data_IF_060907527715
#
_entry.id   IF_060907527715
#
_cell.length_a   1.000
_cell.length_b   1.000
_cell.length_c   1.000
_cell.angle_alpha   90.00
_cell.angle_beta   90.00
_cell.angle_gamma   90.00
#
_symmetry.space_group_name_H-M   'P 1'
#
loop_
_entity.id
_entity.type
_entity.pdbx_description
1 polymer ?
#
# COMPACT_ATOMS: atom_id res chain seq x y z
N UNK A 1 -22.49 -54.58 -52.23
CA UNK A 1 -23.70 -54.05 -51.57
C UNK A 1 -24.41 -54.31 -50.43
N UNK A 2 -24.48 -53.93 -49.69
CA UNK A 2 -25.17 -53.79 -48.58
C UNK A 2 -25.72 -52.68 -48.06
N UNK A 3 -27.32 -52.66 -47.90
CA UNK A 3 -28.01 -50.80 -47.75
C UNK A 3 -27.75 -50.16 -46.57
N UNK A 4 -27.89 -48.46 -46.59
CA UNK A 4 -27.49 -48.07 -45.54
C UNK A 4 -28.81 -47.71 -44.83
N UNK A 5 -29.15 -48.19 -44.09
CA UNK A 5 -31.17 -48.13 -42.79
C UNK A 5 -30.64 -46.70 -42.79
N UNK A 6 -31.45 -45.65 -43.12
CA UNK A 6 -31.13 -44.18 -42.65
C UNK A 6 -32.33 -44.49 -41.59
N UNK A 7 -31.83 -44.23 -40.63
CA UNK A 7 -32.65 -43.88 -39.34
C UNK A 7 -33.33 -42.28 -39.15
N UNK A 8 -34.26 -42.41 -39.39
CA UNK A 8 -34.82 -40.83 -39.13
C UNK A 8 -35.19 -40.44 -38.13
N UNK A 9 -34.33 -40.12 -37.12
CA UNK A 9 -34.53 -39.48 -35.60
C UNK A 9 -35.36 -38.35 -35.67
N UNK A 10 -36.73 -38.08 -35.11
CA UNK A 10 -37.13 -37.02 -35.06
C UNK A 10 -36.93 -36.01 -33.76
N UNK A 11 -36.41 -34.93 -34.78
CA UNK A 11 -35.76 -33.61 -34.08
C UNK A 11 -36.87 -33.42 -32.75
N UNK A 12 -36.22 -33.59 -31.42
CA UNK A 12 -36.94 -33.29 -30.10
C UNK A 12 -36.68 -31.63 -30.06
N UNK A 13 -37.22 -30.71 -30.10
CA UNK A 13 -37.23 -29.02 -30.16
C UNK A 13 -36.59 -28.65 -28.85
N UNK A 14 -35.71 -28.16 -28.58
CA UNK A 14 -34.82 -27.67 -27.33
C UNK A 14 -36.34 -26.77 -26.45
N UNK A 15 -36.12 -26.99 -25.89
CA UNK A 15 -36.77 -25.88 -25.20
C UNK A 15 -35.78 -25.05 -24.30
N UNK A 16 -35.92 -23.73 -24.78
CA UNK A 16 -35.09 -22.46 -24.49
C UNK A 16 -35.28 -22.36 -23.33
N UNK A 17 -34.47 -23.28 -22.43
CA UNK A 17 -34.35 -22.99 -20.97
C UNK A 17 -33.81 -21.49 -20.52
N UNK A 18 -35.17 -20.42 -20.60
CA UNK A 18 -34.84 -19.04 -20.17
C UNK A 18 -33.41 -18.98 -19.23
N UNK A 19 -32.65 -18.33 -19.28
CA UNK A 19 -31.06 -18.38 -18.14
C UNK A 19 -31.78 -17.51 -17.58
N UNK A 20 -32.04 -17.54 -15.94
CA UNK A 20 -32.88 -16.99 -15.28
C UNK A 20 -31.33 -16.14 -15.16
N UNK A 21 -31.36 -14.44 -15.41
CA UNK A 21 -30.29 -13.47 -15.36
C UNK A 21 -30.12 -13.77 -13.69
N UNK A 22 -28.72 -14.13 -12.98
CA UNK A 22 -28.36 -14.35 -12.21
C UNK A 22 -28.00 -12.57 -12.01
N UNK A 23 -29.46 -11.73 -11.40
CA UNK A 23 -28.96 -10.21 -10.79
C UNK A 23 -27.54 -10.84 -9.89
N UNK A 24 -26.03 -10.83 -9.76
CA UNK A 24 -25.27 -10.66 -9.31
C UNK A 24 -25.47 -8.93 -9.32
N UNK A 25 -25.72 -8.81 -7.19
CA UNK A 25 -25.68 -7.48 -7.32
C UNK A 25 -24.51 -6.60 -8.45
N UNK A 26 -24.71 -5.49 -8.48
CA UNK A 26 -23.69 -4.89 -9.30
C UNK A 26 -22.69 -4.32 -7.82
N UNK A 27 -21.48 -4.69 -7.86
CA UNK A 27 -20.42 -4.60 -7.31
C UNK A 27 -19.85 -3.40 -6.82
N UNK A 28 -20.59 -2.29 -7.94
CA UNK A 28 -20.36 -1.07 -7.96
C UNK A 28 -20.16 0.29 -6.83
N UNK A 29 -20.80 -0.57 -5.49
CA UNK A 29 -21.23 0.41 -4.26
C UNK A 29 -20.70 0.08 -3.22
N UNK A 30 -20.22 -1.17 -3.18
CA UNK A 30 -18.88 -1.55 -2.45
C UNK A 30 -17.62 -1.38 -2.01
N UNK A 31 -16.94 -0.59 -3.27
CA UNK A 31 -15.80 0.14 -2.83
C UNK A 31 -15.36 1.31 -1.40
N UNK A 32 -16.43 1.46 -1.18
CA UNK A 32 -16.24 2.41 0.26
C UNK A 32 -16.30 1.52 1.40
N UNK A 33 -16.69 0.35 1.25
CA UNK A 33 -16.32 -0.91 2.68
C UNK A 33 -14.98 -1.44 2.30
N UNK A 34 -14.66 -1.46 1.41
CA UNK A 34 -13.03 -1.89 0.96
C UNK A 34 -12.16 -0.99 0.98
N UNK A 35 -12.18 0.25 1.17
CA UNK A 35 -11.17 1.26 1.36
C UNK A 35 -10.87 1.49 2.70
N UNK A 36 -12.20 1.47 3.38
CA UNK A 36 -12.22 1.92 5.07
C UNK A 36 -11.49 0.69 5.63
N UNK A 37 -11.70 -0.75 4.88
CA UNK A 37 -10.86 -1.52 5.78
C UNK A 37 -9.56 -1.84 5.37
N UNK A 38 -9.06 -1.26 3.83
CA UNK A 38 -7.56 -1.30 3.34
C UNK A 38 -6.75 0.00 4.31
N UNK A 39 -7.49 0.97 4.35
CA UNK A 39 -7.06 2.48 5.57
C UNK A 39 -6.85 1.90 6.87
N UNK A 40 -7.68 1.17 7.57
CA UNK A 40 -7.23 0.33 8.43
C UNK A 40 -6.40 -0.98 8.78
N UNK A 41 -6.47 -1.94 8.15
CA UNK A 41 -4.68 -2.61 7.86
C UNK A 41 -3.72 -1.81 7.68
N UNK A 42 -3.41 -1.01 6.51
CA UNK A 42 -2.02 0.22 6.55
C UNK A 42 -1.98 0.51 7.45
N UNK A 43 -2.96 1.26 8.65
CA UNK A 43 -2.76 2.03 9.63
C UNK A 43 -2.24 1.28 10.65
N UNK A 44 -2.42 -0.44 10.82
CA UNK A 44 -2.04 -1.30 11.74
C UNK A 44 -0.73 -1.28 11.21
N UNK A 45 -0.24 -1.70 10.14
CA UNK A 45 1.16 -1.79 9.42
C UNK A 45 2.24 -0.90 10.05
N UNK A 46 1.54 0.60 9.79
CA UNK A 46 2.30 1.79 9.81
C UNK A 46 2.64 2.33 11.19
N UNK A 47 1.76 1.33 12.19
CA UNK A 47 2.05 1.55 13.89
C UNK A 47 3.24 0.45 14.10
N UNK A 48 3.29 -0.35 13.46
CA UNK A 48 4.77 -1.53 13.14
C UNK A 48 6.30 -1.00 13.13
N UNK A 49 6.04 0.21 11.86
CA UNK A 49 7.33 1.13 11.46
C UNK A 49 8.66 0.95 12.28
N UNK A 50 8.93 1.47 13.94
CA UNK A 50 9.67 1.50 14.59
C UNK A 50 10.16 0.02 14.95
N UNK A 51 9.62 -0.72 14.48
CA UNK A 51 9.84 -2.05 14.47
C UNK A 51 11.05 -2.68 13.62
N UNK A 52 12.38 -3.42 13.87
CA UNK A 52 12.83 -3.99 12.84
C UNK A 52 12.21 -5.13 11.73
N UNK A 53 11.23 -5.88 12.58
CA UNK A 53 10.54 -6.78 11.71
C UNK A 53 9.29 -6.33 10.48
N UNK A 54 9.35 -4.95 10.54
CA UNK A 54 8.67 -4.43 9.52
C UNK A 54 8.67 -4.96 8.33
N UNK A 55 7.67 -5.42 7.60
CA UNK A 55 7.67 -5.66 6.33
C UNK A 55 6.97 -4.98 5.04
N UNK A 56 7.94 -4.37 4.44
CA UNK A 56 8.00 -3.67 3.40
C UNK A 56 6.93 -3.64 2.38
N UNK A 57 6.84 -4.94 1.88
CA UNK A 57 6.16 -6.03 0.59
C UNK A 57 4.80 -6.39 1.68
N UNK A 58 4.34 -6.42 2.46
CA UNK A 58 2.75 -6.31 3.29
C UNK A 58 2.48 -4.78 2.88
N UNK A 59 3.40 -3.27 3.58
CA UNK A 59 3.01 -2.61 3.46
C UNK A 59 2.88 -2.32 1.67
N UNK A 60 3.38 -2.63 0.32
CA UNK A 60 3.09 -2.49 -0.64
C UNK A 60 1.86 -3.07 -1.12
N UNK A 61 1.53 -4.30 -0.42
CA UNK A 61 0.20 -5.07 -0.78
C UNK A 61 -0.87 -4.41 -0.57
N UNK A 62 -1.34 -3.96 0.67
CA UNK A 62 -2.31 -3.50 1.29
C UNK A 62 -2.40 -1.77 1.23
N UNK A 63 -1.25 -1.04 0.12
CA UNK A 63 -1.60 0.43 -0.01
C UNK A 63 -1.34 0.30 -1.78
N UNK A 64 -1.52 -0.67 -2.31
CA UNK A 64 -1.88 -0.80 -3.79
C UNK A 64 -1.19 -0.52 -4.66
N UNK A 65 0.49 -0.87 -4.23
CA UNK A 65 1.58 -0.52 -4.82
C UNK A 65 2.35 0.98 -4.35
N UNK A 66 1.69 1.50 -3.33
CA UNK A 66 1.76 2.75 -2.49
C UNK A 66 2.58 2.86 -1.74
N UNK A 67 3.57 2.41 -1.30
CA UNK A 67 4.32 1.85 -0.05
C UNK A 67 5.48 2.94 0.45
N UNK A 68 6.01 4.04 -0.71
CA UNK A 68 6.73 4.78 -0.49
C UNK A 68 6.12 6.15 0.03
N UNK A 69 5.19 6.86 -0.94
CA UNK A 69 4.75 7.79 -0.20
C UNK A 69 3.85 7.20 1.02
N UNK A 70 2.70 6.12 1.13
CA UNK A 70 2.40 5.87 2.10
C UNK A 70 3.44 6.13 3.69
N UNK A 71 4.68 5.27 3.56
CA UNK A 71 5.39 5.49 4.48
C UNK A 71 5.90 6.62 4.89
N UNK A 72 6.30 7.42 3.61
CA UNK A 72 7.12 9.19 4.00
C UNK A 72 6.20 9.81 4.64
N UNK A 73 5.09 9.72 4.33
CA UNK A 73 3.74 10.92 4.90
C UNK A 73 3.64 10.26 6.30
N UNK A 74 3.19 8.97 6.66
CA UNK A 74 3.12 8.91 8.13
C UNK A 74 4.79 8.95 8.48
N UNK A 75 5.57 8.73 8.10
CA UNK A 75 6.93 9.57 9.00
C UNK A 75 7.13 10.66 9.03
N UNK A 76 6.85 11.50 8.30
CA UNK A 76 6.91 13.09 7.80
C UNK A 76 5.50 13.60 9.05
N UNK A 77 4.44 12.90 9.23
CA UNK A 77 3.41 13.25 10.45
C UNK A 77 4.28 12.95 12.06
N UNK A 78 4.63 11.68 11.66
CA UNK A 78 5.74 11.19 13.15
C UNK A 78 6.62 11.86 13.79
N UNK A 79 7.47 12.42 12.97
CA UNK A 79 8.82 13.73 13.06
C UNK A 79 7.80 15.00 13.52
N UNK A 80 6.49 15.32 13.09
CA UNK A 80 6.20 16.78 13.08
C UNK A 80 6.37 17.78 12.24
N UNK A 81 7.56 16.97 10.73
CA UNK A 81 8.29 17.53 10.07
C UNK A 81 7.45 18.68 8.51
N UNK A 82 5.53 18.16 9.11
CA UNK A 82 4.62 18.86 8.35
C UNK A 82 4.27 20.10 8.81
N UNK A 83 4.26 20.33 9.98
CA UNK A 83 3.76 21.46 11.06
C UNK A 83 4.59 22.38 11.30
N UNK A 84 6.12 21.41 11.39
CA UNK A 84 7.54 22.05 11.70
C UNK A 84 7.69 23.21 9.89
N UNK A 85 7.97 22.34 9.16
CA UNK A 85 8.03 23.17 8.05
C UNK A 85 6.84 23.84 7.02
N UNK A 86 5.57 23.57 7.97
CA UNK A 86 4.43 24.38 7.12
C UNK A 86 4.03 23.42 5.77
N UNK A 87 4.53 22.40 5.66
CA UNK A 87 3.95 21.59 4.04
C UNK A 87 2.57 21.06 4.01
N UNK A 88 2.14 21.96 2.91
CA UNK A 88 0.95 21.00 2.32
C UNK A 88 1.16 19.43 2.35
N UNK A 89 0.38 18.98 3.02
CA UNK A 89 0.17 17.36 2.79
C UNK A 89 -0.31 17.06 1.45
N UNK A 90 -0.98 17.46 0.45
CA UNK A 90 -1.10 17.05 -0.20
C UNK A 90 0.05 17.60 -1.33
N UNK A 91 0.54 18.30 -1.33
CA UNK A 91 1.99 18.66 -2.47
C UNK A 91 2.77 17.61 -1.44
N UNK A 92 2.98 17.41 -0.46
CA UNK A 92 4.26 16.13 0.12
C UNK A 92 3.73 14.98 -0.47
N UNK A 93 2.42 14.54 -0.37
CA UNK A 93 2.08 13.32 -1.17
C UNK A 93 2.30 13.22 -2.12
N UNK A 94 2.07 13.96 -3.38
CA UNK A 94 2.18 14.52 -4.57
C UNK A 94 4.16 14.41 -4.97
N UNK A 95 4.81 15.00 -3.90
CA UNK A 95 5.80 14.61 -3.91
C UNK A 95 6.84 13.49 -4.23
N UNK A 96 6.32 12.66 -3.12
CA UNK A 96 6.54 11.55 -3.23
C UNK A 96 5.95 10.34 -3.85
N UNK A 97 4.81 10.75 -3.71
CA UNK A 97 4.00 10.16 -4.73
C UNK A 97 5.18 9.95 -6.79
N UNK A 98 5.90 10.94 -7.18
CA UNK A 98 7.07 11.40 -7.77
C UNK A 98 8.15 10.70 -7.58
N UNK A 99 8.42 10.59 -6.56
CA UNK A 99 9.70 10.02 -6.28
C UNK A 99 9.49 8.46 -6.54
N UNK A 100 8.55 7.79 -5.91
CA UNK A 100 7.75 6.39 -5.99
C UNK A 100 7.60 6.01 -7.96
N UNK A 101 7.22 6.87 -8.78
CA UNK A 101 7.06 7.08 -10.41
C UNK A 101 8.16 6.76 -10.54
N UNK A 102 9.41 7.65 -10.20
CA UNK A 102 11.00 7.26 -10.84
C UNK A 102 11.62 5.57 -10.43
N UNK A 103 10.80 5.46 -9.32
CA UNK A 103 11.50 3.89 -9.48
C UNK A 103 10.98 2.39 -10.61
N UNK A 104 11.61 1.72 -11.20
CA UNK A 104 11.09 1.24 -12.33
C UNK A 104 10.54 -0.41 -11.25
N UNK A 105 9.65 -0.66 -11.10
CA UNK A 105 8.79 -1.68 -10.59
C UNK A 105 9.11 -3.34 -11.67
N UNK A 106 10.02 -2.75 -13.01
CA UNK A 106 10.23 -4.30 -13.65
C UNK A 106 11.63 -4.84 -13.39
N UNK A 107 12.27 -3.60 -12.16
CA UNK A 107 13.56 -4.14 -11.67
C UNK A 107 13.15 -4.88 -10.27
N UNK A 108 14.13 -6.05 -10.21
CA UNK A 108 13.68 -7.45 -9.45
C UNK A 108 14.08 -6.57 -7.81
N UNK A 109 15.47 -5.69 -7.37
CA UNK A 109 15.49 -5.25 -6.23
C UNK A 109 15.14 -3.18 -6.59
N UNK A 110 15.87 -3.04 -6.87
CA UNK A 110 15.58 -1.38 -7.42
C UNK A 110 14.51 -0.79 -7.54
N UNK A 111 13.64 -0.79 -6.56
CA UNK A 111 12.38 -0.73 -7.08
C UNK A 111 11.37 0.28 -5.91
N UNK A 112 10.55 0.74 -5.52
CA UNK A 112 9.68 1.73 -4.91
C UNK A 112 9.85 0.47 -3.23
N UNK A 113 9.39 -0.77 -2.91
CA UNK A 113 9.88 -1.66 -2.01
C UNK A 113 10.90 -1.32 -1.72
N UNK A 114 12.16 -1.59 -2.27
CA UNK A 114 13.43 -1.32 -1.42
C UNK A 114 13.55 -0.15 -1.27
N UNK A 115 13.20 0.98 -1.97
CA UNK A 115 13.36 2.58 -1.41
C UNK A 115 12.40 2.68 0.02
N UNK A 116 10.85 1.86 0.28
CA UNK A 116 10.44 2.25 1.65
C UNK A 116 11.40 1.24 2.72
N UNK A 117 11.55 0.51 2.16
CA UNK A 117 12.49 -0.76 3.39
C UNK A 117 13.93 -0.13 4.10
N UNK A 118 14.53 0.45 2.87
CA UNK A 118 15.84 1.40 3.59
C UNK A 118 15.32 2.60 4.13
N UNK A 119 14.21 3.38 3.81
CA UNK A 119 13.83 4.47 4.89
C UNK A 119 13.00 4.19 6.15
N UNK A 120 12.49 2.88 6.57
CA UNK A 120 12.38 2.58 7.47
C UNK A 120 13.05 1.84 8.05
N UNK A 121 13.56 1.38 7.54
CA UNK A 121 15.30 0.75 8.40
C UNK A 121 16.46 2.22 9.05
N UNK A 122 16.45 3.30 7.97
CA UNK A 122 17.05 4.48 8.42
C UNK A 122 15.41 5.39 9.92
N UNK A 123 14.49 5.07 9.39
CA UNK A 123 13.85 5.46 10.74
C UNK A 123 14.32 4.91 11.65
N UNK A 124 13.98 3.08 12.00
CA UNK A 124 14.80 2.55 13.30
C UNK A 124 16.12 3.15 13.37
N UNK A 125 16.91 3.26 13.00
CA UNK A 125 18.19 3.62 13.68
C UNK A 125 18.13 5.01 13.38
N UNK A 126 17.33 6.14 13.41
CA UNK A 126 16.47 7.30 13.98
C UNK A 126 15.88 7.20 15.39
N UNK A 127 15.63 6.26 15.79
CA UNK A 127 15.02 5.72 17.27
C UNK A 127 16.54 5.52 17.92
N UNK A 128 17.40 4.78 17.78
CA UNK A 128 18.90 5.02 18.15
C UNK A 128 19.06 6.24 19.33
N UNK A 129 18.89 5.88 20.45
CA UNK A 129 19.41 7.77 21.11
C UNK A 129 20.59 8.13 20.70
N UNK A 130 22.08 7.19 20.84
CA UNK A 130 23.48 7.54 19.78
C UNK A 130 23.45 7.99 18.97
N UNK A 131 22.31 7.67 17.52
CA UNK A 131 21.98 7.98 16.20
C UNK A 131 21.48 9.51 16.51
N UNK A 132 20.42 9.69 17.81
CA UNK A 132 19.72 11.39 17.32
C UNK A 132 20.62 12.48 17.92
N UNK A 133 21.26 11.33 19.47
CA UNK A 133 22.46 12.73 19.36
C UNK A 133 23.15 13.37 18.59
N UNK A 134 23.67 12.25 17.96
CA UNK A 134 24.69 13.08 16.80
C UNK A 134 23.61 14.27 15.57
N UNK A 135 22.83 13.64 15.30
CA UNK A 135 22.48 14.56 14.47
C UNK A 135 21.80 15.60 15.04
N UNK A 136 21.06 16.11 16.24
CA UNK A 136 20.78 16.82 16.71
C UNK A 136 21.90 17.97 17.26
N UNK A 137 23.23 17.02 17.12
CA UNK A 137 24.69 18.34 17.29
C UNK A 137 25.07 18.74 15.86
N UNK A 138 24.51 17.89 15.01
CA UNK A 138 25.09 17.86 13.47
C UNK A 138 24.22 18.68 12.54
N UNK A 139 22.65 18.67 12.78
CA UNK A 139 21.82 19.39 11.84
C UNK A 139 20.77 20.47 12.27
N UNK A 140 20.90 20.89 13.59
CA UNK A 140 19.93 21.56 14.19
C UNK A 140 18.46 21.50 14.39
N UNK A 141 18.28 19.89 13.58
CA UNK A 141 17.01 19.13 13.49
C UNK A 141 16.49 19.09 15.04
N UNK A 142 16.05 19.91 15.46
CA UNK A 142 15.29 19.77 16.65
C UNK A 142 14.15 18.97 16.99
N UNK A 143 13.54 19.42 15.20
CA UNK A 143 12.18 18.13 15.28
C UNK A 143 12.62 17.31 15.39
N UNK A 144 13.82 16.71 15.44
CA UNK A 144 13.88 14.88 15.51
C UNK A 144 13.87 14.49 16.73
N UNK A 145 13.85 15.39 17.77
CA UNK A 145 14.30 15.48 19.54
C UNK A 145 12.64 14.89 19.93
N UNK A 146 11.54 15.41 19.62
CA UNK A 146 10.23 15.63 19.79
C UNK A 146 9.73 13.88 19.67
N UNK A 147 9.64 13.56 21.58
CA UNK A 147 8.90 12.46 22.00
C UNK A 147 10.23 10.82 22.29
N UNK A 148 10.63 10.82 23.48
CA UNK A 148 10.97 9.63 24.22
C UNK A 148 9.78 9.67 24.81
N UNK A 149 8.51 9.96 24.78
CA UNK A 149 7.57 10.07 25.90
C UNK A 149 6.26 8.90 25.22
N UNK A 150 6.29 8.22 24.09
CA UNK A 150 5.18 7.38 23.97
C UNK A 150 5.60 5.72 23.17
N UNK A 151 6.42 5.54 24.47
CA UNK A 151 6.74 3.74 24.53
C UNK A 151 6.56 3.69 25.55
N UNK A 152 5.30 3.51 26.31
CA UNK A 152 4.91 2.94 27.79
C UNK A 152 3.59 1.49 27.21
#
# INVERSE_FOLDING_TARGET
MAKRLVSTGKFLTMHKRRKKRLLTRSLSQETALLDDLLLGQVQCILQQSATWKFNAFTLDNVSGGRCLPVLCIHLFHMYGLISHFKLDVAKAWKLFSMIEDGYHSSNPYHNSIHAADVTQAMHCFLQQQRVRDLLIAACDLSCVAVHPDKVA
#
